data_IF_318321260194
#
_entry.id   IF_318321260194
#
_cell.length_a   1.000
_cell.length_b   1.000
_cell.length_c   1.000
_cell.angle_alpha   90.00
_cell.angle_beta   90.00
_cell.angle_gamma   90.00
#
_symmetry.space_group_name_H-M   'P 1'
#
loop_
_entity.id
_entity.type
_entity.pdbx_description
1 polymer ?
#
# COMPACT_ATOMS: atom_id res chain seq x y z
N UNK A 1 -11.31 -11.29 -7.03
CA UNK A 1 -9.42 -9.82 -6.85
C UNK A 1 -8.71 -10.70 -5.85
N UNK A 2 -8.04 -12.32 -6.10
CA UNK A 2 -7.96 -13.05 -5.53
C UNK A 2 -6.12 -12.10 -5.24
N UNK A 3 -5.58 -11.35 -5.78
CA UNK A 3 -4.39 -10.85 -5.54
C UNK A 3 -3.69 -10.48 -4.23
N UNK A 4 -4.41 -10.52 -3.45
CA UNK A 4 -3.88 -9.97 -2.04
C UNK A 4 -4.02 -11.14 -1.13
N UNK A 5 -4.67 -12.62 -2.27
CA UNK A 5 -4.54 -13.66 -1.20
C UNK A 5 -3.39 -14.33 -1.65
N UNK A 6 -2.79 -14.25 -2.49
CA UNK A 6 -1.45 -14.81 -3.50
C UNK A 6 -0.23 -14.32 -2.67
N UNK A 7 0.10 -13.63 -1.29
CA UNK A 7 1.03 -13.43 -0.43
C UNK A 7 1.68 -14.87 -0.14
N UNK A 8 2.98 -14.82 -0.96
CA UNK A 8 3.87 -16.26 -0.95
C UNK A 8 5.58 -14.98 0.30
N UNK A 9 6.49 -15.75 0.82
CA UNK A 9 7.54 -15.53 1.34
C UNK A 9 8.01 -15.33 -0.05
N UNK A 10 9.66 -14.55 0.17
CA UNK A 10 10.68 -14.58 -1.40
C UNK A 10 10.91 -13.22 -2.08
N UNK A 11 9.67 -12.21 -2.39
CA UNK A 11 9.59 -11.11 -2.46
C UNK A 11 8.42 -9.99 -2.06
N UNK A 12 8.39 -9.13 -2.28
CA UNK A 12 7.45 -8.06 -2.22
C UNK A 12 6.69 -7.59 -3.49
N UNK A 13 5.17 -7.48 -3.54
CA UNK A 13 4.68 -7.47 -4.89
C UNK A 13 4.18 -5.54 -4.70
N UNK A 14 3.83 -5.29 -5.64
CA UNK A 14 3.36 -3.55 -6.20
C UNK A 14 1.79 -3.85 -6.41
N UNK A 15 1.35 -3.20 -5.80
CA UNK A 15 -0.22 -3.04 -6.34
C UNK A 15 -0.52 -2.07 -6.53
N UNK A 16 -1.09 -1.59 -7.78
CA UNK A 16 -1.00 0.11 -8.25
C UNK A 16 -2.67 0.04 -8.61
N UNK A 17 -3.09 0.96 -8.03
CA UNK A 17 -4.86 0.99 -8.37
C UNK A 17 -5.20 2.57 -7.82
N UNK A 18 -6.27 3.07 -8.83
CA UNK A 18 -7.00 3.89 -8.47
C UNK A 18 -7.56 4.12 -6.90
N UNK A 19 -7.72 5.15 -6.23
CA UNK A 19 -8.36 5.52 -4.83
C UNK A 19 -9.49 4.67 -4.41
N UNK A 20 -10.59 4.60 -6.00
CA UNK A 20 -12.50 4.37 -5.98
C UNK A 20 -11.61 2.73 -5.93
N UNK A 21 -10.76 2.13 -5.78
CA UNK A 21 -10.29 0.35 -5.28
C UNK A 21 -10.54 0.52 -4.15
N UNK A 22 -10.01 1.57 -3.29
CA UNK A 22 -9.46 1.23 -1.86
C UNK A 22 -10.09 0.11 -1.11
N UNK A 23 -11.83 0.25 -1.14
CA UNK A 23 -12.45 -0.15 -0.30
C UNK A 23 -12.61 -1.91 -0.82
N UNK A 24 -12.16 -2.39 -2.17
CA UNK A 24 -11.75 -3.70 -2.26
C UNK A 24 -10.25 -4.29 -1.94
N UNK A 25 -9.80 -3.19 -1.30
CA UNK A 25 -8.03 -3.27 -1.11
C UNK A 25 -8.61 -4.15 0.73
N UNK A 26 -9.09 -2.98 1.04
CA UNK A 26 -9.75 -3.15 2.35
C UNK A 26 -10.62 -4.55 2.87
N UNK A 27 -11.45 -5.04 2.03
CA UNK A 27 -12.00 -6.08 1.71
C UNK A 27 -11.01 -7.22 1.94
N UNK A 28 -10.33 -7.32 1.13
CA UNK A 28 -9.23 -8.60 1.05
C UNK A 28 -8.32 -8.59 2.06
N UNK A 29 -8.10 -7.05 2.93
CA UNK A 29 -7.36 -7.33 4.24
C UNK A 29 -8.34 -8.05 5.38
N UNK A 30 -9.26 -7.75 5.09
CA UNK A 30 -10.05 -9.05 6.39
C UNK A 30 -10.49 -10.19 5.51
N UNK A 31 -10.14 -10.43 4.47
CA UNK A 31 -10.06 -12.23 3.92
C UNK A 31 -8.77 -12.42 4.25
N UNK A 32 -7.03 -11.63 4.44
CA UNK A 32 -5.91 -12.02 5.00
C UNK A 32 -6.31 -12.32 6.30
N UNK A 33 -6.89 -11.91 7.06
CA UNK A 33 -6.76 -11.49 8.33
C UNK A 33 -7.50 -13.42 8.75
N UNK A 34 -8.38 -13.31 8.21
CA UNK A 34 -9.15 -14.78 8.88
C UNK A 34 -7.82 -16.01 8.50
N UNK A 35 -6.92 -15.94 8.20
CA UNK A 35 -5.81 -16.57 7.58
C UNK A 35 -4.85 -16.68 9.15
N UNK A 36 -4.74 -15.55 9.48
CA UNK A 36 -3.98 -15.64 10.41
C UNK A 36 -3.77 -13.77 10.61
N UNK A 37 -2.32 -13.62 11.72
CA UNK A 37 -1.86 -12.17 11.98
C UNK A 37 -1.72 -11.48 10.41
N UNK A 38 -2.11 -10.26 10.69
CA UNK A 38 -1.61 -9.29 9.52
C UNK A 38 -0.94 -7.87 10.25
N UNK A 39 -0.11 -7.11 9.95
CA UNK A 39 0.44 -6.21 9.93
C UNK A 39 0.19 -5.31 8.84
N UNK A 40 -0.94 -4.26 9.26
CA UNK A 40 -0.91 -2.95 7.82
C UNK A 40 -0.11 -1.74 8.37
N UNK A 41 0.53 -1.40 7.68
CA UNK A 41 1.17 0.18 7.50
C UNK A 41 0.47 1.05 6.63
N UNK A 42 0.04 2.03 7.23
CA UNK A 42 -1.28 2.87 6.43
C UNK A 42 -0.32 4.29 6.69
N UNK A 43 0.13 4.58 5.15
CA UNK A 43 0.74 5.69 4.84
C UNK A 43 0.00 6.89 4.58
N UNK A 44 -1.50 6.66 4.18
CA UNK A 44 -2.17 7.75 3.27
C UNK A 44 -3.65 7.38 4.39
N UNK A 45 -3.54 7.17 6.07
CA UNK A 45 -4.83 7.78 7.00
C UNK A 45 -5.87 6.56 5.30
N UNK A 46 -5.95 5.74 5.43
CA UNK A 46 -7.07 5.03 4.44
C UNK A 46 -7.81 3.90 4.96
N UNK A 47 -6.48 3.52 6.24
CA UNK A 47 -6.95 2.52 6.77
C UNK A 47 -8.95 2.32 7.57
N UNK A 48 -9.97 1.83 7.29
CA UNK A 48 -11.08 2.06 7.42
C UNK A 48 -11.78 0.91 8.20
N UNK A 49 -12.02 0.66 9.80
CA UNK A 49 -12.48 -0.62 10.45
C UNK A 49 -13.75 -1.36 9.76
N UNK A 50 -14.90 -0.12 9.65
CA UNK A 50 -15.75 -0.33 9.34
C UNK A 50 -16.23 -1.59 7.91
N UNK A 51 -15.40 -0.74 7.32
CA UNK A 51 -14.88 -1.76 5.80
C UNK A 51 -14.28 -2.98 5.64
N UNK A 52 -13.21 -3.08 6.57
CA UNK A 52 -12.98 -4.59 7.08
C UNK A 52 -13.78 -5.60 7.91
N UNK A 53 -14.80 -4.63 8.61
CA UNK A 53 -15.48 -5.51 9.63
C UNK A 53 -16.67 -6.13 8.81
N UNK A 54 -17.25 -4.95 7.85
CA UNK A 54 -18.41 -6.04 7.01
C UNK A 54 -17.85 -6.65 6.38
N UNK A 55 -16.51 -6.57 5.86
CA UNK A 55 -16.06 -7.90 4.92
C UNK A 55 -15.83 -9.45 5.75
N UNK A 56 -15.62 -9.39 6.53
CA UNK A 56 -15.74 -10.54 7.78
C UNK A 56 -16.86 -10.76 8.78
N UNK A 57 -17.93 -10.05 8.62
CA UNK A 57 -19.18 -10.39 8.47
C UNK A 57 -19.28 -9.85 10.30
N UNK A 58 -18.38 -8.62 10.80
CA UNK A 58 -18.51 -8.63 12.21
C UNK A 58 -17.76 -9.15 13.14
N UNK A 59 -16.70 -10.38 12.65
CA UNK A 59 -16.11 -11.33 13.53
C UNK A 59 -15.23 -10.31 14.07
N UNK A 60 -15.11 -9.75 15.54
CA UNK A 60 -14.30 -9.60 16.19
C UNK A 60 -12.96 -10.18 16.40
N UNK A 61 -13.09 -11.09 16.66
CA UNK A 61 -11.80 -12.63 16.80
C UNK A 61 -10.94 -12.18 15.63
N UNK A 62 -11.49 -11.82 14.15
CA UNK A 62 -10.56 -11.37 13.06
C UNK A 62 -10.47 -10.18 13.25
N UNK A 63 -11.07 -9.07 13.16
CA UNK A 63 -10.36 -7.94 13.09
C UNK A 63 -9.41 -7.58 14.34
N UNK A 64 -9.35 -8.73 15.78
CA UNK A 64 -8.20 -8.53 16.38
C UNK A 64 -7.22 -9.02 15.98
N UNK A 65 -6.95 -9.47 15.07
CA UNK A 65 -5.39 -9.68 14.32
C UNK A 65 -5.01 -9.19 13.72
N UNK A 66 -6.13 -7.67 13.22
CA UNK A 66 -4.90 -7.04 12.47
C UNK A 66 -4.23 -5.71 13.33
N UNK A 67 -2.97 -5.84 13.40
CA UNK A 67 -2.09 -4.50 13.65
C UNK A 67 -1.95 -3.37 12.68
N UNK A 68 -2.18 -2.45 13.58
CA UNK A 68 -1.92 -1.27 12.47
C UNK A 68 -0.99 0.11 12.71
N UNK A 69 -0.37 0.40 11.90
CA UNK A 69 0.85 1.02 12.66
C UNK A 69 0.44 2.33 10.96
N UNK A 70 0.45 3.55 11.42
CA UNK A 70 0.27 4.85 10.75
C UNK A 70 1.43 5.88 10.39
N UNK A 71 1.83 6.06 9.45
CA UNK A 71 3.01 6.91 8.76
C UNK A 71 2.04 8.42 8.60
N UNK A 72 2.67 9.45 8.76
CA UNK A 72 2.15 10.56 8.40
C UNK A 72 3.19 11.54 7.45
N UNK A 73 4.71 10.83 7.93
CA UNK A 73 5.83 11.37 6.95
C UNK A 73 6.61 10.61 6.39
N UNK A 74 7.45 10.48 5.60
CA UNK A 74 7.93 9.58 4.63
C UNK A 74 9.18 9.05 5.61
N UNK A 75 9.73 9.47 6.71
CA UNK A 75 10.60 9.83 7.89
C UNK A 75 10.14 8.83 8.81
N UNK A 76 8.95 8.73 9.13
CA UNK A 76 8.13 7.79 10.32
C UNK A 76 7.61 6.30 9.40
N UNK A 77 7.87 6.43 8.01
CA UNK A 77 7.25 5.24 7.03
C UNK A 77 8.90 4.61 6.92
N UNK A 78 10.38 5.00 6.93
CA UNK A 78 11.18 4.36 7.19
C UNK A 78 11.64 3.88 8.12
N UNK A 79 11.39 4.81 9.15
CA UNK A 79 11.38 3.66 10.54
C UNK A 79 10.48 2.87 11.10
N UNK A 80 9.11 3.09 10.43
CA UNK A 80 8.26 2.09 10.71
C UNK A 80 8.51 0.47 9.77
N UNK A 81 9.23 0.57 8.23
CA UNK A 81 9.17 -0.21 7.63
C UNK A 81 10.97 -0.85 8.37
N UNK A 82 11.93 -0.45 9.04
CA UNK A 82 12.68 -0.59 9.74
C UNK A 82 12.79 -1.11 11.15
N UNK A 83 11.82 -0.82 11.95
CA UNK A 83 11.16 -1.29 13.16
C UNK A 83 10.66 -2.60 13.01
N UNK A 84 9.91 -2.87 12.05
CA UNK A 84 8.92 -4.51 11.97
C UNK A 84 10.37 -5.61 11.78
N UNK A 85 9.85 -6.40 12.84
CA UNK A 85 10.56 -7.79 12.49
C UNK A 85 10.49 -8.88 11.39
N UNK A 86 11.69 -8.99 11.11
CA UNK A 86 11.30 -10.16 9.55
C UNK A 86 10.68 -11.60 10.14
N UNK A 87 9.47 -11.98 10.72
CA UNK A 87 8.69 -12.44 11.38
C UNK A 87 7.73 -13.31 10.07
N UNK A 88 7.57 -14.43 10.22
CA UNK A 88 5.80 -15.15 9.20
C UNK A 88 4.50 -14.21 9.03
N UNK A 89 4.72 -12.70 9.99
CA UNK A 89 3.63 -12.04 9.93
C UNK A 89 3.39 -11.48 8.46
N UNK A 90 2.48 -11.80 7.44
CA UNK A 90 2.30 -10.55 6.40
C UNK A 90 2.25 -9.47 6.55
N UNK A 91 2.39 -8.70 5.23
CA UNK A 91 2.87 -6.71 5.79
C UNK A 91 2.12 -6.54 4.54
N UNK A 92 0.96 -5.40 4.45
CA UNK A 92 0.69 -4.61 3.90
C UNK A 92 0.90 -3.13 4.27
N UNK A 93 1.11 -2.59 3.29
CA UNK A 93 1.82 -0.82 3.13
C UNK A 93 0.46 -0.57 2.39
N UNK A 94 -0.62 0.35 3.05
CA UNK A 94 -1.61 0.78 2.31
C UNK A 94 -1.36 2.46 1.89
N UNK A 95 -1.55 2.78 0.55
CA UNK A 95 -1.26 4.66 0.11
C UNK A 95 0.22 4.95 0.26
N UNK A 96 1.21 3.62 0.57
CA UNK A 96 2.61 4.11 0.77
C UNK A 96 3.30 5.33 0.29
N UNK A 97 2.77 5.32 -0.94
CA UNK A 97 3.29 6.63 -1.22
C UNK A 97 2.73 7.88 -1.06
N UNK A 98 1.87 7.59 -0.37
CA UNK A 98 0.78 9.24 0.29
C UNK A 98 1.85 10.39 1.17
N UNK A 99 2.57 9.48 2.05
CA UNK A 99 3.92 10.18 3.02
C UNK A 99 4.64 10.67 1.82
N UNK A 100 4.86 10.50 0.55
CA UNK A 100 6.57 10.88 -0.23
C UNK A 100 6.01 11.60 -1.14
N UNK A 101 4.75 12.44 -1.02
CA UNK A 101 3.81 13.45 -2.16
C UNK A 101 4.00 15.12 -0.96
N UNK A 102 4.32 14.66 -0.02
CA UNK A 102 4.63 16.17 1.16
C UNK A 102 5.57 17.22 0.53
N UNK A 103 4.93 17.63 -0.76
CA UNK A 103 5.95 19.20 -0.66
C UNK A 103 6.67 20.08 -0.30
N UNK A 104 6.54 20.13 1.15
CA UNK A 104 7.47 20.41 1.87
C UNK A 104 8.79 19.91 2.06
N UNK A 105 8.95 18.41 1.66
CA UNK A 105 10.44 18.59 1.57
C UNK A 105 10.96 18.47 0.22
N UNK A 106 12.09 18.40 -0.17
CA UNK A 106 13.03 18.50 -1.59
C UNK A 106 13.09 17.04 -1.72
N UNK A 107 12.38 17.40 -3.27
CA UNK A 107 12.66 16.02 -3.63
C UNK A 107 13.79 14.61 -4.02
N UNK A 108 14.54 15.10 -4.04
CA UNK A 108 15.82 15.27 -3.70
C UNK A 108 15.84 14.11 -2.35
N UNK A 109 15.56 14.35 -1.15
CA UNK A 109 15.22 14.21 0.37
C UNK A 109 14.23 12.76 0.05
N UNK A 110 13.18 13.24 -0.60
CA UNK A 110 12.17 12.08 -0.40
C UNK A 110 12.45 10.82 -1.30
N UNK A 111 13.29 11.17 -2.37
CA UNK A 111 13.67 9.67 -3.22
C UNK A 111 14.98 9.00 -2.53
N UNK A 112 15.50 9.67 -1.64
CA UNK A 112 16.66 9.13 -0.95
C UNK A 112 15.66 8.20 0.14
N UNK A 113 14.91 8.90 0.72
CA UNK A 113 14.19 8.05 1.76
C UNK A 113 13.10 7.23 1.22
N UNK A 114 12.82 7.11 -0.20
CA UNK A 114 12.10 6.09 -1.06
C UNK A 114 12.92 5.19 -1.22
N UNK A 115 13.78 5.16 -1.49
CA UNK A 115 14.83 4.15 -2.10
C UNK A 115 15.68 3.52 -0.07
N UNK A 116 15.57 4.48 0.75
CA UNK A 116 15.88 3.89 1.95
C UNK A 116 15.01 2.65 2.57
N UNK A 117 14.07 2.73 2.35
CA UNK A 117 12.42 1.72 2.25
C UNK A 117 12.84 0.18 1.66
N UNK A 118 13.42 0.87 0.03
CA UNK A 118 13.45 -0.58 -0.62
C UNK A 118 14.12 -2.09 0.16
N UNK A 119 15.41 -1.51 0.95
CA UNK A 119 16.19 -3.03 1.30
C UNK A 119 15.13 -3.60 2.66
N UNK A 120 14.12 -2.30 3.58
CA UNK A 120 13.42 -2.99 4.19
C UNK A 120 12.38 -3.93 3.74
N UNK A 121 11.65 -3.69 2.74
CA UNK A 121 10.77 -3.88 1.74
C UNK A 121 11.13 -5.62 1.47
N UNK A 122 12.36 -5.68 0.92
CA UNK A 122 13.11 -6.90 0.48
C UNK A 122 13.32 -7.92 1.57
N UNK A 123 13.84 -7.10 3.06
CA UNK A 123 14.13 -8.02 3.92
C UNK A 123 12.72 -8.79 4.50
N UNK A 124 12.05 -7.57 4.88
CA UNK A 124 10.36 -8.35 5.08
C UNK A 124 9.68 -9.37 4.06
N UNK A 125 9.72 -9.01 2.76
CA UNK A 125 8.91 -10.36 1.89
C UNK A 125 10.35 -11.17 1.59
N UNK A 126 11.16 -11.30 2.25
CA UNK A 126 11.51 -12.86 2.53
C UNK A 126 11.54 -13.48 3.39
N UNK A 127 10.91 -13.15 4.27
CA UNK A 127 10.84 -13.64 6.05
C UNK A 127 9.16 -14.21 5.78
N UNK A 128 8.08 -12.94 4.81
CA UNK A 128 6.56 -13.19 4.94
C UNK A 128 6.39 -12.07 3.70
N UNK A 129 4.94 -12.90 3.19
CA UNK A 129 4.53 -11.81 1.95
C UNK A 129 4.05 -10.18 2.65
N UNK A 130 4.59 -9.97 1.59
CA UNK A 130 4.52 -8.45 1.64
C UNK A 130 3.94 -7.89 0.32
N UNK A 131 3.01 -6.88 0.86
CA UNK A 131 2.13 -5.98 -0.57
C UNK A 131 2.31 -4.69 -0.96
N UNK A 132 2.71 -4.33 -1.29
CA UNK A 132 2.53 -2.29 -0.84
C UNK A 132 1.89 -1.95 -2.15
N UNK A 133 0.75 -1.51 -1.30
CA UNK A 133 -0.37 -1.10 -2.34
C UNK A 133 -0.22 0.70 -2.28
N UNK A 134 -0.39 1.54 -3.56
CA UNK A 134 -0.19 2.87 -3.86
C UNK A 134 -1.40 3.00 -5.36
N UNK A 135 -1.81 4.35 -4.59
CA UNK A 135 -2.42 5.19 -5.35
C UNK A 135 -2.44 6.34 -5.93
N UNK A 136 -2.06 6.41 -7.15
CA UNK A 136 -1.54 7.63 -7.78
C UNK A 136 -2.40 8.29 -8.23
N UNK A 137 -2.13 10.24 -7.56
CA UNK A 137 -2.65 10.73 -8.25
C UNK A 137 -3.39 10.82 -9.76
N UNK A 138 -4.65 11.52 -9.90
CA UNK A 138 -5.12 11.52 -11.40
C UNK A 138 -4.10 11.64 -12.57
N UNK A 139 -3.37 13.46 -11.74
CA UNK A 139 -2.77 13.80 -12.76
C UNK A 139 -1.06 12.87 -12.48
N UNK A 140 -0.24 12.39 -13.18
CA UNK A 140 0.76 12.08 -12.99
C UNK A 140 2.19 13.22 -13.33
N UNK A 141 2.86 13.32 -12.33
CA UNK A 141 3.96 14.60 -12.05
C UNK A 141 5.03 13.72 -12.47
N UNK A 142 5.71 14.62 -12.98
CA UNK A 142 7.49 13.46 -13.47
C UNK A 142 8.08 12.86 -11.93
N UNK A 143 7.88 13.69 -10.94
CA UNK A 143 8.24 13.28 -9.72
C UNK A 143 7.55 12.05 -8.95
N UNK A 144 6.14 11.54 -8.96
CA UNK A 144 5.55 10.54 -8.85
C UNK A 144 5.77 9.62 -9.92
N UNK A 145 5.98 9.86 -11.16
CA UNK A 145 6.54 8.62 -12.27
C UNK A 145 7.75 8.16 -11.79
N UNK A 146 8.37 8.81 -11.40
CA UNK A 146 10.04 8.60 -10.82
C UNK A 146 9.79 7.73 -9.58
N UNK A 147 8.58 8.30 -8.42
CA UNK A 147 8.89 7.17 -7.50
C UNK A 147 8.17 5.51 -7.53
N UNK A 148 6.94 5.90 -8.60
CA UNK A 148 6.28 4.16 -9.29
C UNK A 148 7.66 3.73 -9.97
N UNK A 149 8.31 4.44 -10.84
CA UNK A 149 9.09 3.33 -11.73
C UNK A 149 10.57 3.04 -10.77
N UNK A 150 11.02 3.99 -9.60
CA UNK A 150 11.77 2.75 -8.84
C UNK A 150 11.05 1.57 -7.63
N UNK A 151 9.51 1.92 -7.67
CA UNK A 151 8.82 0.58 -6.73
C UNK A 151 9.16 -0.55 -7.71
N UNK A 152 8.55 0.04 -9.02
CA UNK A 152 8.18 -1.43 -10.17
C UNK A 152 9.58 -2.51 -10.35
N UNK A 153 10.44 -1.13 -10.70
CA UNK A 153 11.66 -1.74 -11.14
C UNK A 153 11.79 -2.82 -9.78
N UNK A 154 11.87 -2.17 -8.00
CA UNK A 154 12.69 -2.86 -6.95
C UNK A 154 11.59 -3.97 -6.95
N UNK A 155 10.46 -4.35 -7.37
CA UNK A 155 9.38 -5.27 -7.05
C UNK A 155 9.36 -6.81 -7.60
N UNK A 156 9.25 -7.49 -7.10
CA UNK A 156 9.19 -9.03 -7.67
C UNK A 156 7.87 -9.29 -8.41
N UNK A 157 7.11 -8.39 -8.03
CA UNK A 157 5.58 -8.70 -9.01
C UNK A 157 4.73 -7.00 -8.79
N UNK A 158 4.50 -7.45 -9.99
CA UNK A 158 3.73 -5.83 -9.70
C UNK A 158 2.42 -5.78 -10.82
N UNK A 159 1.33 -5.31 -9.89
CA UNK A 159 -0.07 -5.80 -10.44
C UNK A 159 -0.84 -4.40 -10.28
N UNK A 160 -1.26 -3.43 -11.74
CA UNK A 160 -2.37 -2.52 -11.54
C UNK A 160 -3.14 -2.78 -12.60
N UNK A 161 -4.25 -2.22 -11.92
CA UNK A 161 -6.06 -2.22 -11.95
C UNK A 161 -5.70 -0.48 -13.32
N UNK A 162 -6.37 -1.12 -14.56
CA UNK A 162 -6.96 0.46 -15.12
C UNK A 162 -7.46 1.24 -14.64
N UNK A 163 -6.72 2.33 -14.61
CA UNK A 163 -7.63 3.74 -14.29
C UNK A 163 -8.74 4.08 -14.78
N UNK A 164 -9.71 4.17 -14.45
CA UNK A 164 -11.28 4.54 -15.11
C UNK A 164 -10.90 5.60 -16.16
N UNK A 165 -11.11 5.74 -17.60
CA UNK A 165 -10.64 7.11 -18.61
C UNK A 165 -11.60 8.03 -17.79
N UNK A 166 -10.91 9.34 -17.52
CA UNK A 166 -11.58 10.30 -17.62
C UNK A 166 -12.85 10.37 -18.10
N UNK A 167 -14.02 10.58 -17.74
CA UNK A 167 -15.17 10.67 -18.14
C UNK A 167 -15.16 12.06 -19.30
N UNK A 168 -15.49 11.80 -20.68
CA UNK A 168 -15.65 13.00 -21.18
C UNK A 168 -16.47 14.00 -20.91
N UNK A 169 -16.06 15.39 -20.60
CA UNK A 169 -16.43 16.09 -19.94
C UNK A 169 -17.90 16.73 -20.79
N UNK A 170 -19.15 16.64 -19.84
CA UNK A 170 -20.10 16.67 -20.42
C UNK A 170 -20.29 18.15 -21.75
N UNK A 171 -20.53 17.55 -22.68
CA UNK A 171 -20.78 18.60 -23.72
C UNK A 171 -22.19 19.56 -22.97
N UNK A 172 -21.59 20.61 -22.69
CA UNK A 172 -22.30 22.29 -22.59
C UNK A 172 -23.19 22.59 -23.76
N UNK A 173 -24.30 22.15 -24.10
CA UNK A 173 -25.24 22.21 -24.32
C UNK A 173 -25.55 24.03 -24.06
N UNK A 174 -25.66 24.94 -24.77
CA UNK A 174 -25.65 26.13 -24.58
C UNK A 174 -27.28 26.67 -24.41
#
# INVERSE_FOLDING_TARGET
MDILLDFRPGQWGLLILPRSMRPKVLTGLGLLAERGPLLVLDGGNGFNAYTVSRAVRGRDEVLARIRISRAFTCYQMVSLLESVPADKTPVVCLDFLATFFDEALPNHERHRLLKSCLPHLARLGKAAGVMVAVSPPRVILPETATFLELLTNAAGSVWSAEFPSPCPEPLRLF
#
